data_IF_081061814288
#
_entry.id   IF_081061814288
#
_cell.length_a   1.000
_cell.length_b   1.000
_cell.length_c   1.000
_cell.angle_alpha   90.00
_cell.angle_beta   90.00
_cell.angle_gamma   90.00
#
_symmetry.space_group_name_H-M   'P 1'
#
loop_
_entity.id
_entity.type
_entity.pdbx_description
1 polymer ?
#
# COMPACT_ATOMS: atom_id res chain seq x y z
N UNK A 1 -9.16 -10.68 -41.36
CA UNK A 1 -9.64 -11.95 -41.61
C UNK A 1 -8.82 -13.07 -40.76
N UNK A 2 -9.35 -14.23 -40.57
CA UNK A 2 -8.51 -15.12 -39.55
C UNK A 2 -7.20 -15.68 -39.19
N UNK A 3 -6.44 -15.45 -38.33
CA UNK A 3 -5.39 -17.23 -38.30
C UNK A 3 -5.51 -17.08 -36.78
N UNK A 4 -5.93 -17.66 -35.76
CA UNK A 4 -5.96 -17.94 -34.42
C UNK A 4 -6.52 -19.72 -34.62
N UNK A 5 -5.87 -20.26 -34.87
CA UNK A 5 -6.06 -21.33 -34.74
C UNK A 5 -4.47 -22.34 -34.74
N UNK A 6 -4.77 -23.18 -33.46
CA UNK A 6 -4.24 -24.35 -33.44
C UNK A 6 -2.26 -24.24 -32.19
N UNK A 7 -2.73 -23.88 -30.89
CA UNK A 7 -1.07 -24.20 -30.18
C UNK A 7 -1.63 -23.62 -28.70
N UNK A 8 -3.10 -24.11 -28.80
CA UNK A 8 -3.48 -24.33 -27.12
C UNK A 8 -3.61 -26.05 -26.77
N UNK A 9 -2.51 -26.73 -27.12
CA UNK A 9 -2.71 -28.18 -26.69
C UNK A 9 -2.12 -28.66 -25.40
N UNK A 10 -3.50 -29.00 -24.80
CA UNK A 10 -2.87 -29.77 -23.44
C UNK A 10 -2.71 -28.86 -21.59
N UNK A 11 -3.99 -28.14 -21.64
CA UNK A 11 -4.24 -27.86 -20.18
C UNK A 11 -4.31 -30.11 -19.81
N UNK A 12 -2.77 -29.85 -19.27
CA UNK A 12 -3.11 -31.20 -18.33
C UNK A 12 -3.57 -30.25 -16.97
N UNK A 13 -5.16 -30.62 -17.16
CA UNK A 13 -5.85 -30.44 -15.46
C UNK A 13 -5.02 -30.75 -14.23
N UNK A 14 -4.55 -30.21 -13.40
CA UNK A 14 -3.72 -30.38 -12.17
C UNK A 14 -4.24 -31.42 -11.53
N UNK A 15 -5.74 -31.50 -11.43
CA UNK A 15 -6.58 -32.54 -11.12
C UNK A 15 -6.64 -34.02 -11.54
N UNK A 16 -6.65 -33.40 -13.10
CA UNK A 16 -6.21 -35.18 -14.01
C UNK A 16 -5.15 -36.03 -13.20
N UNK A 17 -3.59 -35.02 -13.38
CA UNK A 17 -2.21 -35.14 -13.19
C UNK A 17 -2.41 -36.07 -11.94
N UNK A 18 -3.01 -35.21 -10.98
CA UNK A 18 -3.57 -35.95 -9.02
C UNK A 18 -4.13 -37.28 -8.88
N UNK A 19 -5.13 -37.25 -9.97
CA UNK A 19 -5.97 -38.39 -9.73
C UNK A 19 -5.53 -39.86 -10.99
N UNK A 20 -4.50 -39.55 -11.69
CA UNK A 20 -3.75 -40.37 -12.57
C UNK A 20 -2.58 -40.75 -11.64
N UNK A 21 -2.04 -40.10 -10.35
CA UNK A 21 -0.96 -40.16 -9.66
C UNK A 21 -1.64 -41.17 -8.41
N UNK A 22 -2.73 -40.85 -8.02
CA UNK A 22 -3.42 -42.01 -7.03
C UNK A 22 -3.67 -42.81 -7.50
N UNK A 23 -4.48 -43.25 -8.45
CA UNK A 23 -4.84 -44.12 -9.24
C UNK A 23 -3.46 -45.43 -9.72
N UNK A 24 -2.39 -44.77 -10.00
CA UNK A 24 -1.46 -46.02 -9.98
C UNK A 24 -1.10 -46.24 -8.25
N UNK A 25 -0.72 -45.37 -7.72
CA UNK A 25 -0.40 -45.72 -6.51
C UNK A 25 -1.62 -46.74 -5.80
N UNK A 26 -2.75 -46.62 -6.15
CA UNK A 26 -4.35 -47.99 -5.33
C UNK A 26 -3.99 -48.96 -6.33
N UNK A 27 -3.63 -48.89 -7.68
CA UNK A 27 -3.89 -49.99 -8.21
C UNK A 27 -3.16 -51.29 -7.84
N UNK A 28 -2.05 -50.75 -6.90
CA UNK A 28 -1.02 -52.32 -6.47
C UNK A 28 -2.20 -52.83 -4.92
N UNK A 29 -3.41 -51.82 -4.84
CA UNK A 29 -4.43 -52.50 -2.99
C UNK A 29 -5.46 -53.22 -3.91
N UNK A 30 -5.83 -53.05 -4.92
CA UNK A 30 -7.12 -53.53 -5.37
C UNK A 30 -7.41 -54.98 -5.42
N UNK A 31 -6.47 -56.02 -4.99
CA UNK A 31 -6.21 -57.22 -5.11
C UNK A 31 -6.52 -58.06 -3.50
N UNK A 32 -6.03 -57.27 -2.82
CA UNK A 32 -6.34 -57.41 -1.07
C UNK A 32 -7.59 -56.82 -0.77
N UNK A 33 -8.24 -56.09 -1.08
CA UNK A 33 -9.61 -55.82 -0.07
C UNK A 33 -10.99 -55.49 -1.39
N UNK A 34 -11.17 -56.47 -0.46
CA UNK A 34 -12.63 -57.20 -1.31
C UNK A 34 -14.30 -55.51 -1.19
N UNK A 35 -14.94 -55.51 -1.46
CA UNK A 35 -15.74 -54.59 -1.33
C UNK A 35 -16.64 -54.71 -0.44
N UNK A 36 -16.75 -53.78 0.81
CA UNK A 36 -18.12 -53.85 1.54
C UNK A 36 -18.94 -52.39 1.07
N UNK A 37 -20.02 -52.60 0.51
CA UNK A 37 -20.67 -50.87 -0.15
C UNK A 37 -20.65 -50.16 0.92
N UNK A 38 -20.59 -48.82 0.05
CA UNK A 38 -20.87 -47.74 0.75
C UNK A 38 -22.09 -47.29 1.03
N UNK A 39 -21.81 -46.52 2.69
CA UNK A 39 -23.18 -46.32 3.06
C UNK A 39 -22.78 -44.58 3.76
N UNK A 40 -22.99 -43.66 3.27
CA UNK A 40 -22.92 -42.14 3.30
C UNK A 40 -23.91 -41.79 4.34
N UNK A 41 -24.18 -41.35 5.31
CA UNK A 41 -25.30 -40.40 6.11
C UNK A 41 -25.16 -39.71 5.70
N UNK A 42 -26.73 -38.67 5.52
CA UNK A 42 -26.48 -37.52 4.93
C UNK A 42 -26.60 -36.58 6.26
N UNK A 43 -25.76 -35.46 6.29
CA UNK A 43 -25.85 -34.43 7.02
C UNK A 43 -27.34 -33.58 7.00
N UNK A 44 -27.77 -33.14 8.07
CA UNK A 44 -29.80 -33.26 8.24
C UNK A 44 -29.45 -31.62 8.72
N UNK A 45 -30.51 -30.97 7.52
CA UNK A 45 -31.26 -30.00 7.67
C UNK A 45 -32.63 -29.90 6.72
N UNK A 46 -33.46 -30.23 7.86
CA UNK A 46 -35.14 -29.95 8.20
C UNK A 46 -35.80 -29.57 9.09
N UNK A 47 -36.36 -28.93 9.34
CA UNK A 47 -37.19 -28.56 10.79
C UNK A 47 -38.61 -29.02 10.90
N UNK A 48 -38.87 -30.61 10.54
CA UNK A 48 -39.98 -30.76 10.83
C UNK A 48 -39.99 -32.08 11.66
N UNK A 49 -40.02 -32.32 12.51
CA UNK A 49 -40.03 -33.69 13.58
C UNK A 49 -41.54 -34.16 12.62
N UNK A 50 -41.40 -35.27 12.16
CA UNK A 50 -42.60 -36.85 12.24
C UNK A 50 -42.23 -38.10 12.30
N UNK A 51 -42.54 -38.82 13.01
CA UNK A 51 -42.76 -40.28 12.92
C UNK A 51 -41.66 -41.58 12.66
N UNK A 52 -41.59 -42.30 13.09
CA UNK A 52 -41.87 -43.15 14.57
C UNK A 52 -41.23 -44.70 13.96
N UNK A 53 -40.75 -45.49 15.12
CA UNK A 53 -40.45 -46.46 15.08
C UNK A 53 -39.69 -47.52 13.87
N UNK A 54 -38.66 -47.88 14.85
CA UNK A 54 -37.73 -49.65 14.95
C UNK A 54 -36.37 -50.18 14.93
N UNK A 55 -36.21 -50.38 16.05
CA UNK A 55 -34.98 -51.37 16.18
C UNK A 55 -33.68 -51.51 15.06
N UNK A 56 -32.57 -51.43 15.49
CA UNK A 56 -31.34 -52.50 16.21
C UNK A 56 -30.37 -51.56 16.54
N UNK A 57 -29.53 -52.46 17.51
CA UNK A 57 -28.25 -51.75 17.92
C UNK A 57 -27.45 -52.82 17.20
N UNK A 58 -27.04 -52.78 16.47
CA UNK A 58 -25.53 -53.46 15.71
C UNK A 58 -24.18 -52.97 16.44
N UNK A 59 -23.45 -53.69 17.37
CA UNK A 59 -22.22 -53.82 17.68
C UNK A 59 -21.13 -53.31 16.38
N UNK A 60 -20.45 -52.03 16.32
CA UNK A 60 -19.44 -51.64 15.37
C UNK A 60 -18.06 -52.62 15.79
N UNK A 61 -17.92 -52.91 15.39
CA UNK A 61 -16.30 -54.12 15.63
C UNK A 61 -15.44 -52.89 16.32
N UNK A 62 -14.71 -53.53 16.87
CA UNK A 62 -13.11 -53.18 17.84
C UNK A 62 -12.56 -52.34 16.84
N UNK A 63 -12.18 -51.13 16.51
CA UNK A 63 -11.40 -50.73 15.34
C UNK A 63 -9.76 -51.60 15.86
N UNK A 64 -9.54 -52.39 15.12
CA UNK A 64 -8.49 -52.72 14.85
C UNK A 64 -6.92 -51.63 14.44
N UNK A 65 -6.14 -51.28 15.77
CA UNK A 65 -5.34 -50.56 15.46
C UNK A 65 -3.85 -50.96 14.76
N UNK A 66 -4.38 -50.79 13.35
CA UNK A 66 -2.86 -50.85 12.37
C UNK A 66 -2.42 -49.86 12.44
N UNK A 67 -1.01 -50.54 12.91
CA UNK A 67 -0.08 -49.32 13.40
C UNK A 67 0.50 -48.57 11.48
N UNK A 68 -0.04 -47.23 11.48
CA UNK A 68 0.37 -46.66 10.21
C UNK A 68 2.00 -46.89 9.30
N UNK A 69 1.60 -47.28 8.24
CA UNK A 69 2.95 -47.98 7.42
C UNK A 69 4.13 -46.38 7.23
N UNK A 70 4.94 -46.86 7.70
CA UNK A 70 6.35 -46.02 7.62
C UNK A 70 6.34 -45.10 6.26
N UNK A 71 6.53 -45.29 5.12
CA UNK A 71 5.98 -44.53 4.00
C UNK A 71 5.07 -43.30 4.34
N UNK A 72 4.00 -43.53 5.00
CA UNK A 72 3.21 -42.65 5.13
C UNK A 72 3.19 -41.44 6.30
N UNK A 73 4.77 -42.00 7.32
CA UNK A 73 4.59 -41.41 8.31
C UNK A 73 5.72 -40.57 7.68
N UNK A 74 6.57 -41.07 7.03
CA UNK A 74 7.94 -40.02 6.22
C UNK A 74 7.15 -39.15 5.31
N UNK A 75 6.08 -39.47 4.44
CA UNK A 75 5.42 -38.34 3.60
C UNK A 75 4.44 -37.54 4.48
N UNK A 76 3.89 -37.81 5.85
CA UNK A 76 3.87 -36.73 6.41
C UNK A 76 4.56 -35.72 7.02
N UNK A 77 6.06 -36.30 7.43
CA UNK A 77 6.93 -35.64 8.26
C UNK A 77 7.25 -34.32 6.72
N UNK A 78 7.33 -34.74 5.33
CA UNK A 78 7.74 -34.14 4.56
C UNK A 78 6.92 -32.98 4.52
N UNK A 79 5.18 -33.36 4.42
CA UNK A 79 5.02 -32.08 3.80
C UNK A 79 4.25 -31.25 4.97
N UNK A 80 4.55 -31.93 6.38
CA UNK A 80 5.07 -30.73 7.96
C UNK A 80 5.76 -30.14 7.47
N UNK A 81 7.07 -30.74 7.40
CA UNK A 81 8.07 -29.70 7.02
C UNK A 81 8.37 -28.80 5.54
N UNK A 82 7.39 -29.29 4.39
CA UNK A 82 7.19 -28.05 3.48
C UNK A 82 6.41 -27.36 3.61
N UNK A 83 5.12 -27.36 4.62
CA UNK A 83 4.35 -26.26 4.61
C UNK A 83 4.78 -25.53 5.72
N UNK A 84 5.51 -25.96 6.54
CA UNK A 84 6.34 -24.64 7.65
C UNK A 84 7.42 -23.84 7.02
N UNK A 85 8.16 -24.65 5.75
CA UNK A 85 9.12 -24.04 5.00
C UNK A 85 7.96 -22.49 4.55
N UNK A 86 7.10 -22.71 4.06
CA UNK A 86 5.87 -21.92 3.26
C UNK A 86 5.48 -20.97 4.41
N UNK A 87 5.32 -21.04 5.58
CA UNK A 87 4.41 -20.32 6.55
C UNK A 87 5.91 -19.38 6.88
N UNK A 88 6.78 -19.97 7.44
CA UNK A 88 7.95 -18.99 7.68
C UNK A 88 8.57 -18.10 6.79
N UNK A 89 8.60 -18.43 4.93
CA UNK A 89 8.69 -17.32 4.22
C UNK A 89 7.80 -16.36 3.81
N UNK A 90 6.16 -16.77 4.30
CA UNK A 90 5.43 -16.19 4.03
C UNK A 90 5.66 -15.03 5.65
N UNK A 91 5.64 -15.63 6.73
CA UNK A 91 5.85 -14.45 7.77
C UNK A 91 7.10 -13.33 7.79
N UNK A 92 8.39 -13.85 7.16
CA UNK A 92 9.49 -13.44 6.98
C UNK A 92 9.27 -12.01 6.11
N UNK A 93 8.36 -12.38 5.25
CA UNK A 93 8.00 -11.26 3.76
C UNK A 93 6.44 -10.08 4.67
N UNK A 94 5.82 -10.80 5.32
CA UNK A 94 4.96 -9.49 6.21
C UNK A 94 5.91 -9.10 7.44
N UNK A 95 6.64 -10.00 7.68
CA UNK A 95 7.95 -8.76 8.45
C UNK A 95 8.52 -7.91 8.24
N UNK A 96 9.49 -8.04 6.65
CA UNK A 96 9.93 -7.04 5.90
C UNK A 96 8.68 -6.21 5.42
N UNK A 97 7.67 -6.30 5.19
CA UNK A 97 7.06 -5.57 4.36
C UNK A 97 6.19 -4.39 5.83
N UNK A 98 5.97 -5.03 7.30
CA UNK A 98 5.83 -4.15 8.54
C UNK A 98 7.21 -3.23 8.67
N UNK A 99 8.60 -3.81 8.31
CA UNK A 99 9.69 -3.11 8.41
C UNK A 99 9.86 -1.77 7.34
N UNK A 100 9.45 -1.59 6.51
CA UNK A 100 9.63 -1.09 5.17
C UNK A 100 8.32 -0.02 5.61
N UNK A 101 7.25 -0.69 5.83
CA UNK A 101 6.05 0.69 6.14
C UNK A 101 6.38 1.42 7.40
N UNK A 102 7.08 1.02 8.24
CA UNK A 102 7.53 1.53 9.32
C UNK A 102 8.40 2.58 9.19
N UNK A 103 9.96 2.07 8.57
CA UNK A 103 10.69 3.14 7.76
C UNK A 103 10.01 4.27 6.80
N UNK A 104 9.22 3.85 5.88
CA UNK A 104 8.78 4.86 5.43
C UNK A 104 8.20 6.09 6.04
N UNK A 105 7.33 5.81 7.11
CA UNK A 105 6.49 6.20 7.85
C UNK A 105 7.74 7.38 8.65
N UNK A 106 8.31 6.53 9.57
CA UNK A 106 9.64 7.40 9.94
C UNK A 106 10.53 8.66 8.85
N UNK A 107 10.61 8.30 7.59
CA UNK A 107 11.38 9.05 6.87
C UNK A 107 10.48 10.25 6.53
N UNK A 108 8.82 10.02 6.35
CA UNK A 108 7.91 11.29 5.93
C UNK A 108 8.30 12.16 6.76
N UNK A 109 8.04 11.82 8.72
CA UNK A 109 7.84 12.30 9.62
C UNK A 109 9.31 13.47 9.80
N UNK A 110 10.33 12.85 9.22
CA UNK A 110 11.90 13.45 9.02
C UNK A 110 11.67 14.53 8.25
N UNK A 111 11.11 13.57 6.95
CA UNK A 111 11.37 14.99 5.69
C UNK A 111 10.41 16.32 5.91
N UNK A 112 9.44 16.20 6.86
CA UNK A 112 8.51 17.00 6.76
C UNK A 112 8.64 17.79 7.78
N UNK A 113 9.17 17.33 9.18
CA UNK A 113 9.85 18.23 10.01
C UNK A 113 11.28 18.98 9.64
N UNK A 114 11.98 18.65 8.68
CA UNK A 114 12.83 19.25 7.74
C UNK A 114 12.51 20.53 6.59
N UNK A 115 11.48 19.65 6.38
CA UNK A 115 10.54 21.25 5.60
C UNK A 115 9.96 22.00 6.35
N UNK A 116 9.51 21.89 7.40
CA UNK A 116 8.36 22.72 8.28
C UNK A 116 10.47 23.58 8.76
N UNK A 117 11.34 23.09 9.26
CA UNK A 117 12.26 23.83 9.91
C UNK A 117 12.67 24.57 8.89
N UNK A 118 12.84 24.26 7.37
CA UNK A 118 13.28 24.86 6.34
C UNK A 118 12.45 26.13 5.93
N UNK A 119 11.34 25.97 5.96
CA UNK A 119 10.29 26.96 5.84
C UNK A 119 10.07 27.89 7.14
N UNK A 120 10.51 27.48 8.71
CA UNK A 120 10.80 28.13 9.01
C UNK A 120 11.98 29.31 9.36
N UNK A 121 12.63 28.91 8.87
CA UNK A 121 14.64 29.17 8.79
C UNK A 121 14.57 30.32 7.82
N UNK A 122 13.66 29.95 6.30
CA UNK A 122 13.44 31.20 5.38
C UNK A 122 12.81 32.10 6.09
N UNK A 123 11.41 31.89 6.81
CA UNK A 123 10.84 32.79 7.02
C UNK A 123 11.89 33.76 8.23
N UNK A 124 11.69 33.64 8.61
CA UNK A 124 13.14 34.39 9.94
C UNK A 124 14.24 35.06 9.00
N UNK A 125 14.70 34.46 8.28
CA UNK A 125 15.69 34.92 7.89
C UNK A 125 15.50 36.39 6.57
N UNK A 126 14.05 36.00 5.54
CA UNK A 126 13.60 37.12 4.90
C UNK A 126 13.07 38.14 5.84
N UNK A 127 12.59 38.10 6.97
CA UNK A 127 12.28 38.60 8.09
C UNK A 127 13.41 39.75 8.42
N UNK A 128 14.26 39.33 9.03
CA UNK A 128 15.68 39.68 9.06
C UNK A 128 16.34 40.37 8.13
N UNK A 129 16.34 40.03 6.98
CA UNK A 129 16.48 40.72 5.97
C UNK A 129 15.79 42.04 5.39
N UNK A 130 14.09 41.82 5.62
CA UNK A 130 13.11 42.82 5.53
C UNK A 130 13.75 44.20 6.53
N UNK A 131 13.75 43.75 7.74
CA UNK A 131 13.66 44.77 8.46
C UNK A 131 15.41 45.21 8.69
N UNK A 132 16.56 44.32 8.08
CA UNK A 132 17.89 45.47 7.95
C UNK A 132 17.74 46.24 6.54
N UNK A 133 16.58 46.06 5.68
CA UNK A 133 16.61 47.17 4.51
C UNK A 133 16.03 48.14 4.96
N UNK A 134 15.18 47.76 5.96
CA UNK A 134 14.10 49.24 6.87
C UNK A 134 14.96 49.78 7.46
N UNK A 135 15.55 49.42 8.42
CA UNK A 135 16.88 50.07 9.14
C UNK A 135 17.74 50.75 8.66
N UNK A 136 18.10 50.37 7.55
CA UNK A 136 19.10 51.47 7.04
C UNK A 136 18.75 52.48 6.15
N UNK A 137 18.54 53.42 6.95
CA UNK A 137 17.90 54.71 6.86
C UNK A 137 18.82 55.80 6.19
N UNK A 138 19.49 55.84 5.32
CA UNK A 138 20.74 56.94 5.33
C UNK A 138 20.07 57.78 4.08
N UNK A 139 20.57 59.20 4.55
CA UNK A 139 19.74 60.48 4.32
C UNK A 139 20.15 60.53 2.78
N UNK A 140 18.52 60.75 1.89
CA UNK A 140 18.75 61.03 0.58
C UNK A 140 18.38 59.80 -0.48
N UNK A 141 18.17 58.08 0.50
CA UNK A 141 17.45 57.20 0.11
C UNK A 141 16.08 57.06 0.10
N UNK A 142 15.24 58.34 0.38
CA UNK A 142 14.29 58.37 1.13
C UNK A 142 13.12 58.22 -0.14
N UNK A 143 13.23 59.02 -1.60
CA UNK A 143 12.13 58.46 -2.64
C UNK A 143 12.45 57.22 -3.49
N UNK A 144 13.57 56.81 -2.86
CA UNK A 144 14.20 55.09 -3.55
C UNK A 144 13.47 54.39 -2.74
N UNK A 145 13.20 53.97 -0.96
CA UNK A 145 12.68 53.80 -0.47
C UNK A 145 11.00 53.75 -0.80
N UNK A 146 10.89 55.16 -0.79
CA UNK A 146 8.77 55.24 -1.12
C UNK A 146 8.75 54.38 -2.60
N UNK A 147 9.45 54.81 -3.51
CA UNK A 147 9.52 53.89 -5.12
C UNK A 147 9.38 52.29 -5.12
N UNK A 148 10.22 51.81 -3.97
CA UNK A 148 10.18 50.50 -3.96
C UNK A 148 9.21 49.69 -3.39
N UNK A 149 7.81 50.71 -2.75
CA UNK A 149 7.06 50.04 -2.34
C UNK A 149 5.71 50.42 -3.05
N UNK A 150 6.30 50.87 -4.13
CA UNK A 150 5.12 51.39 -4.88
C UNK A 150 4.50 50.16 -6.35
N UNK A 151 3.81 49.83 -6.28
CA UNK A 151 3.68 48.90 -7.55
C UNK A 151 3.78 50.22 -8.92
N UNK A 152 4.60 49.61 -10.05
CA UNK A 152 4.95 50.16 -11.08
C UNK A 152 4.00 49.25 -12.60
N UNK A 153 3.52 48.17 -11.72
CA UNK A 153 2.86 47.43 -12.92
C UNK A 153 2.27 47.71 -13.82
N UNK A 154 1.88 48.07 -15.11
CA UNK A 154 1.11 48.76 -15.89
C UNK A 154 -0.13 47.69 -15.80
N UNK A 155 0.02 46.52 -15.40
CA UNK A 155 -1.20 45.60 -15.11
C UNK A 155 -1.08 45.12 -14.14
N UNK A 156 -0.78 45.87 -12.86
CA UNK A 156 -1.50 45.90 -11.83
C UNK A 156 -2.80 46.33 -11.36
N UNK A 157 -3.90 45.62 -10.70
CA UNK A 157 -4.93 45.30 -10.21
C UNK A 157 -5.50 47.20 -9.61
N UNK A 158 -5.38 47.56 -11.52
CA UNK A 158 -6.13 49.04 -10.80
C UNK A 158 -7.24 49.15 -9.84
N UNK A 159 -7.32 50.63 -8.69
CA UNK A 159 -8.31 50.42 -7.79
C UNK A 159 -9.19 51.33 -8.28
N UNK A 160 -10.24 51.68 -7.76
CA UNK A 160 -11.14 52.37 -7.88
C UNK A 160 -10.71 54.18 -8.11
N UNK A 161 -9.78 54.91 -7.57
CA UNK A 161 -8.75 55.86 -7.89
C UNK A 161 -7.86 55.69 -9.28
N UNK A 162 -7.64 56.57 -10.26
CA UNK A 162 -6.50 56.59 -10.29
C UNK A 162 -5.14 57.09 -9.96
N UNK A 163 -4.17 56.65 -9.68
CA UNK A 163 -2.72 56.91 -9.33
C UNK A 163 -1.90 57.06 -10.09
N UNK A 164 -2.09 56.85 -11.07
CA UNK A 164 -1.12 57.06 -12.24
C UNK A 164 0.08 58.32 -11.78
N UNK A 165 -0.78 59.79 -11.73
CA UNK A 165 -0.11 60.59 -11.52
C UNK A 165 0.97 60.59 -10.15
N UNK A 166 0.31 60.06 -8.91
CA UNK A 166 1.42 59.69 -8.13
C UNK A 166 2.54 59.07 -8.16
N UNK A 167 1.54 57.83 -8.98
CA UNK A 167 3.22 56.87 -9.31
C UNK A 167 4.35 57.69 -10.05
N UNK A 168 3.83 58.64 -11.16
CA UNK A 168 4.48 58.92 -12.12
C UNK A 168 5.65 60.52 -11.34
N UNK A 169 4.62 60.90 -10.20
CA UNK A 169 5.43 61.98 -9.36
C UNK A 169 6.74 61.51 -8.71
N UNK A 170 6.36 60.21 -7.89
CA UNK A 170 6.85 59.34 -7.24
C UNK A 170 8.02 58.84 -7.86
N UNK A 171 8.10 58.50 -8.98
CA UNK A 171 9.07 58.22 -9.92
C UNK A 171 10.08 59.12 -10.02
N UNK A 172 9.64 60.43 -11.03
CA UNK A 172 10.56 61.58 -10.59
C UNK A 172 10.99 61.92 -9.62
N UNK A 173 10.79 61.89 -8.57
CA UNK A 173 11.31 62.42 -7.45
C UNK A 173 12.81 61.06 -7.27
N UNK A 174 12.36 60.05 -7.79
CA UNK A 174 13.87 58.49 -7.50
C UNK A 174 14.75 59.25 -8.34
N UNK A 175 14.48 59.08 -9.99
CA UNK A 175 14.96 59.84 -10.51
C UNK A 175 15.86 61.05 -10.60
N UNK A 176 14.97 62.16 -10.10
CA UNK A 176 15.58 63.25 -10.02
C UNK A 176 15.80 64.27 -8.68
N UNK A 177 16.28 63.69 -7.62
CA UNK A 177 15.93 63.77 -6.17
C UNK A 177 16.45 65.66 -6.18
N UNK A 178 15.61 66.11 -5.19
CA UNK A 178 15.89 67.51 -5.20
C UNK A 178 17.49 67.51 -4.18
N UNK A 179 17.71 68.14 -4.57
CA UNK A 179 19.02 68.75 -3.88
C UNK A 179 18.40 69.49 -3.08
N UNK A 180 19.21 68.92 -1.32
CA UNK A 180 19.02 70.29 -0.10
C UNK A 180 19.26 71.30 -0.59
N UNK A 181 19.12 72.26 -0.82
CA UNK A 181 19.87 73.76 -0.74
C UNK A 181 20.05 73.91 0.88
N UNK A 182 21.42 73.75 1.22
CA UNK A 182 21.44 73.91 2.45
C UNK A 182 21.36 75.50 2.52
#
# INVERSE_FOLDING_TARGET
MANFGDEFDKEIDPAAEFLAREQNELAGLEDEVKPAAQFIPPLSNDPYLKTINGSSRGASPIPVVREEPEKIKKWREEQIKRLEAKDAEEERKKEELREIAKKELADWYKNHEETISKTKAANRNAEKQFVAEENDILPGTEWERIAKLCDFNPKAKQGNKDVSRMRSLILQMKQNPIQSSA
#
